data_IF_978530235423
#
_entry.id   IF_978530235423
#
_cell.length_a   1.000
_cell.length_b   1.000
_cell.length_c   1.000
_cell.angle_alpha   90.00
_cell.angle_beta   90.00
_cell.angle_gamma   90.00
#
_symmetry.space_group_name_H-M   'P 1'
#
loop_
_entity.id
_entity.type
_entity.pdbx_description
1 polymer ?
#
# COMPACT_ATOMS: atom_id res chain seq x y z
N UNK A 1 9.50 -0.95 -23.23
CA UNK A 1 9.47 0.07 -22.80
C UNK A 1 9.72 0.07 -21.03
N UNK A 2 10.38 0.98 -20.35
CA UNK A 2 10.68 0.61 -18.71
C UNK A 2 9.16 0.50 -18.15
N UNK A 3 7.90 1.19 -18.44
CA UNK A 3 7.00 1.50 -18.10
C UNK A 3 5.96 0.49 -17.51
N UNK A 4 6.68 -0.51 -18.07
CA UNK A 4 5.99 -2.06 -18.37
C UNK A 4 5.80 -2.39 -16.79
N UNK A 5 7.30 -2.30 -16.84
CA UNK A 5 7.80 -2.90 -15.51
C UNK A 5 7.56 -2.57 -14.54
N UNK A 6 6.96 -0.89 -14.31
CA UNK A 6 6.61 -0.09 -13.30
C UNK A 6 5.41 -0.01 -13.08
N UNK A 7 4.62 -0.02 -14.32
CA UNK A 7 3.10 -0.62 -14.11
C UNK A 7 3.01 -1.80 -13.19
N UNK A 8 3.82 -3.07 -13.87
CA UNK A 8 3.70 -4.49 -12.90
C UNK A 8 4.41 -4.05 -11.24
N UNK A 9 4.66 -3.58 -11.11
CA UNK A 9 5.45 -3.08 -9.85
C UNK A 9 4.54 -2.41 -9.11
N UNK A 10 3.53 -1.48 -9.45
CA UNK A 10 2.69 -0.77 -8.79
C UNK A 10 1.35 -1.52 -8.32
N UNK A 11 1.54 -2.28 -9.82
CA UNK A 11 -0.49 -3.28 -9.62
C UNK A 11 -0.25 -4.52 -8.36
N UNK A 12 1.15 -4.56 -8.48
CA UNK A 12 1.56 -5.59 -7.07
C UNK A 12 1.73 -5.22 -5.83
N UNK A 13 2.08 -3.87 -5.82
CA UNK A 13 2.44 -3.30 -4.34
C UNK A 13 0.95 -2.82 -4.23
N UNK A 14 0.02 -2.66 -4.74
CA UNK A 14 -1.46 -2.05 -4.62
C UNK A 14 -1.95 -3.71 -3.73
N UNK A 15 -2.21 -4.58 -4.86
CA UNK A 15 -2.47 -5.93 -4.33
C UNK A 15 -2.06 -6.81 -2.91
N UNK A 16 -0.72 -6.29 -3.19
CA UNK A 16 -0.08 -6.44 -2.11
C UNK A 16 -0.05 -5.94 -0.91
N UNK A 17 -0.85 -4.29 -0.59
CA UNK A 17 -0.95 -3.84 0.18
C UNK A 17 -1.79 -3.71 0.69
N UNK A 18 -3.22 -4.03 -0.36
CA UNK A 18 -4.65 -4.10 0.02
C UNK A 18 -4.33 -5.74 1.25
N UNK A 19 -4.00 -7.08 0.65
CA UNK A 19 -4.03 -7.60 1.47
C UNK A 19 -3.17 -7.70 3.14
N UNK A 20 -2.07 -6.86 3.12
CA UNK A 20 -1.30 -6.42 4.01
C UNK A 20 -2.27 -5.62 5.29
N UNK A 21 -3.61 -4.66 4.10
CA UNK A 21 -4.12 -4.71 4.95
C UNK A 21 -5.54 -5.30 5.94
N UNK A 22 -5.59 -6.54 4.91
CA UNK A 22 -6.56 -7.46 5.59
C UNK A 22 -6.21 -8.73 6.32
N UNK A 23 -4.74 -8.36 6.52
CA UNK A 23 -4.28 -9.40 7.22
C UNK A 23 -3.94 -8.25 8.82
N UNK A 24 -3.35 -7.06 9.34
CA UNK A 24 -3.43 -6.47 9.94
C UNK A 24 -4.86 -5.79 10.69
N UNK A 25 -5.94 -5.83 9.58
CA UNK A 25 -7.77 -5.82 10.16
C UNK A 25 -8.03 -7.06 10.74
N UNK A 26 -7.70 -8.70 10.28
CA UNK A 26 -8.00 -9.97 11.02
C UNK A 26 -7.25 -9.98 12.56
N UNK A 27 -5.57 -9.66 11.86
CA UNK A 27 -5.11 -10.36 13.09
C UNK A 27 -4.85 -8.90 14.83
N UNK A 28 -5.34 -8.02 14.23
CA UNK A 28 -5.21 -6.77 15.08
C UNK A 28 -6.98 -6.79 15.81
N UNK A 29 -7.80 -7.90 15.61
CA UNK A 29 -9.26 -7.63 15.69
C UNK A 29 -9.48 -6.80 17.31
N UNK A 30 -8.83 -6.95 18.35
CA UNK A 30 -9.27 -6.49 19.76
C UNK A 30 -8.68 -4.58 19.47
N UNK A 31 -8.18 -4.38 19.12
CA UNK A 31 -8.49 -2.49 18.51
C UNK A 31 -9.04 -2.32 17.26
N UNK A 32 -10.49 -2.45 17.84
CA UNK A 32 -11.46 -2.24 16.68
C UNK A 32 -11.42 -1.01 15.50
N UNK A 33 -10.91 -0.08 16.13
CA UNK A 33 -10.52 1.30 15.45
C UNK A 33 -9.64 0.93 14.02
N UNK A 34 -8.30 -0.24 13.87
CA UNK A 34 -7.51 -0.36 14.06
C UNK A 34 -8.48 -1.58 12.83
N UNK A 35 -9.10 -2.05 13.58
CA UNK A 35 -9.67 -3.23 12.63
C UNK A 35 -10.55 -2.91 11.57
N UNK A 36 -11.11 -2.12 11.77
CA UNK A 36 -12.31 -1.17 10.96
C UNK A 36 -11.86 -0.84 9.74
N UNK A 37 -10.83 0.26 10.19
CA UNK A 37 -10.10 0.86 9.26
C UNK A 37 -8.77 0.56 8.34
N UNK A 38 -8.39 -0.50 8.42
CA UNK A 38 -7.42 -1.63 7.89
C UNK A 38 -8.42 -2.32 6.48
N UNK A 39 -9.84 -3.09 6.93
CA UNK A 39 -10.64 -3.38 6.13
C UNK A 39 -11.52 -2.37 5.45
N UNK A 40 -11.22 -0.60 5.52
CA UNK A 40 -12.03 0.40 4.93
C UNK A 40 -11.09 0.97 3.88
N UNK A 41 -9.35 0.22 4.14
CA UNK A 41 -8.59 0.98 3.68
C UNK A 41 -8.02 -0.27 2.56
N UNK A 42 -8.14 -1.52 2.65
CA UNK A 42 -7.92 -2.68 1.64
C UNK A 42 -8.73 -2.39 0.56
N UNK A 43 -9.95 -2.34 1.33
CA UNK A 43 -11.28 -2.21 0.07
C UNK A 43 -10.96 -0.84 -1.06
N UNK A 44 -10.33 0.27 -0.62
CA UNK A 44 -10.03 1.30 -1.23
C UNK A 44 -8.64 1.10 -2.37
N UNK A 45 -8.10 0.72 -1.80
CA UNK A 45 -6.75 0.07 -2.22
C UNK A 45 -7.17 -1.42 -3.57
N UNK A 46 -7.58 -2.15 -3.40
CA UNK A 46 -8.95 -2.85 -4.64
C UNK A 46 -8.73 -2.25 -5.66
N UNK A 47 -9.92 -0.99 -5.01
CA UNK A 47 -10.19 0.13 -6.27
C UNK A 47 -9.32 0.28 -7.16
N UNK A 48 -8.40 1.19 -6.68
CA UNK A 48 -7.17 1.20 -7.18
C UNK A 48 -6.47 0.39 -8.22
N UNK A 49 -5.80 -0.45 -7.65
CA UNK A 49 -5.90 -1.42 -8.66
C UNK A 49 -6.31 -1.83 -9.79
N UNK A 50 -8.17 -1.95 -9.49
CA UNK A 50 -9.28 -2.44 -10.80
C UNK A 50 -8.57 -0.98 -11.38
N UNK A 51 -9.05 0.66 -10.86
CA UNK A 51 -8.64 1.56 -11.92
C UNK A 51 -7.35 1.79 -12.86
N UNK A 52 -6.34 0.91 -11.93
CA UNK A 52 -5.23 0.85 -12.83
C UNK A 52 -5.47 -0.53 -14.36
N UNK A 53 -6.11 -1.22 -14.49
CA UNK A 53 -6.32 -2.74 -14.91
C UNK A 53 -6.49 -2.30 -16.41
N UNK A 54 -7.23 -1.32 -16.81
CA UNK A 54 -6.93 -0.88 -18.35
C UNK A 54 -5.69 -0.23 -18.68
N UNK A 55 -5.12 0.35 -17.86
CA UNK A 55 -3.95 1.01 -18.06
C UNK A 55 -2.77 0.09 -18.40
N UNK A 56 -2.36 -1.16 -17.37
CA UNK A 56 -1.83 -2.39 -17.11
C UNK A 56 -2.46 -3.45 -18.90
N UNK A 57 -2.96 -3.18 -18.77
CA UNK A 57 -3.88 -3.94 -20.36
C UNK A 57 -3.90 -3.07 -21.59
N UNK A 58 -3.60 -2.42 -21.69
CA UNK A 58 -3.08 -1.18 -22.77
C UNK A 58 -1.58 -1.09 -23.04
N UNK A 59 -1.06 -1.29 -22.22
CA UNK A 59 0.86 -1.11 -22.13
C UNK A 59 1.22 -2.52 -21.65
N UNK A 60 0.89 -3.45 -21.54
CA UNK A 60 1.49 -5.11 -20.37
C UNK A 60 1.70 -4.50 -18.99
N UNK A 61 2.46 -5.07 -18.54
CA UNK A 61 3.14 -5.58 -16.88
C UNK A 61 3.93 -6.45 -17.02
N UNK A 62 5.12 -6.24 -16.91
CA UNK A 62 6.60 -6.92 -16.85
C UNK A 62 6.92 -7.60 -15.30
N UNK A 63 6.64 -8.45 -14.93
CA UNK A 63 7.42 -8.82 -14.21
C UNK A 63 9.00 -9.26 -13.52
N UNK A 64 9.57 -8.29 -13.18
CA UNK A 64 10.78 -8.30 -13.34
C UNK A 64 11.04 -9.94 -12.33
N UNK A 65 12.29 -11.00 -13.01
CA UNK A 65 12.89 -11.67 -12.05
C UNK A 65 13.34 -11.29 -10.91
N UNK A 66 13.91 -10.19 -10.85
CA UNK A 66 14.81 -10.02 -9.55
C UNK A 66 13.87 -9.90 -8.37
N UNK A 67 14.76 -10.37 -7.58
CA UNK A 67 14.22 -10.91 -5.89
C UNK A 67 13.62 -9.26 -5.75
N UNK A 68 12.11 -9.11 -5.75
CA UNK A 68 11.07 -8.60 -4.95
C UNK A 68 11.20 -8.52 -3.39
N UNK A 69 12.88 -8.97 -2.81
CA UNK A 69 12.69 -9.30 -1.64
C UNK A 69 12.58 -8.42 -0.40
N UNK A 70 13.19 -7.28 -1.08
CA UNK A 70 13.64 -5.96 0.23
C UNK A 70 11.77 -5.50 0.89
N UNK A 71 10.80 -5.63 -0.17
CA UNK A 71 9.42 -5.14 -0.03
C UNK A 71 8.40 -5.91 -0.66
N UNK A 72 8.33 -7.07 -1.20
CA UNK A 72 7.01 -7.36 -1.85
C UNK A 72 6.64 -8.48 -1.02
N UNK A 73 7.34 -9.00 0.11
CA UNK A 73 6.83 -10.55 0.87
C UNK A 73 5.89 -9.07 1.84
N UNK A 74 4.78 -9.98 1.36
CA UNK A 74 3.66 -9.07 2.18
C UNK A 74 3.60 -9.66 3.76
N UNK A 75 2.33 -8.87 4.98
CA UNK A 75 2.28 -9.18 5.41
C UNK A 75 1.92 -10.48 6.12
N UNK A 76 2.01 -11.58 5.62
CA UNK A 76 1.54 -12.95 5.14
C UNK A 76 0.93 -13.32 6.99
N UNK A 77 1.20 -12.61 7.96
CA UNK A 77 1.10 -13.35 9.15
C UNK A 77 0.91 -11.61 10.49
N UNK A 78 0.13 -11.76 11.38
CA UNK A 78 0.47 -10.86 12.14
C UNK A 78 0.73 -10.60 13.08
N UNK A 79 1.60 -9.97 13.87
CA UNK A 79 2.37 -10.12 15.18
C UNK A 79 1.45 -9.96 16.30
N UNK A 80 1.63 -10.93 17.94
CA UNK A 80 0.57 -10.46 18.50
C UNK A 80 0.72 -9.51 19.56
N UNK A 81 -0.03 -9.15 20.29
CA UNK A 81 0.09 -8.10 20.97
C UNK A 81 0.46 -6.56 21.06
N UNK A 82 0.91 -5.77 22.03
CA UNK A 82 0.66 -4.18 21.80
C UNK A 82 2.29 -3.87 20.55
N UNK A 83 3.00 -4.36 21.06
CA UNK A 83 4.32 -4.27 20.04
C UNK A 83 3.87 -4.87 18.75
N UNK A 84 3.72 -5.86 18.89
CA UNK A 84 3.38 -6.61 17.39
C UNK A 84 2.31 -6.00 16.64
N UNK A 85 1.11 -4.77 16.89
CA UNK A 85 0.13 -3.92 16.45
C UNK A 85 1.36 -2.68 15.94
N UNK A 86 2.45 -2.48 16.69
CA UNK A 86 3.41 -1.33 16.16
C UNK A 86 4.27 -1.83 15.29
N UNK A 87 4.98 -3.01 15.15
CA UNK A 87 5.78 -3.43 13.99
C UNK A 87 4.70 -3.76 12.89
N UNK A 88 3.45 -3.77 12.72
CA UNK A 88 2.46 -4.26 11.84
C UNK A 88 2.06 -2.98 10.97
N UNK A 89 1.54 -2.01 12.01
CA UNK A 89 1.56 -0.59 11.28
C UNK A 89 2.59 0.20 10.84
N UNK A 90 3.93 -0.37 10.99
CA UNK A 90 5.34 0.06 10.95
C UNK A 90 5.19 -0.45 9.03
N UNK A 91 4.72 -1.95 8.93
CA UNK A 91 5.30 -2.72 7.69
C UNK A 91 4.36 -2.46 6.77
N UNK A 92 3.19 -2.04 7.64
CA UNK A 92 1.87 -1.61 6.25
C UNK A 92 2.11 0.43 5.89
N UNK A 93 3.07 0.88 6.53
CA UNK A 93 3.48 2.35 6.21
C UNK A 93 4.80 2.09 5.30
N UNK A 94 5.72 1.07 5.00
CA UNK A 94 6.59 1.11 4.53
C UNK A 94 6.08 0.61 2.95
N UNK A 95 5.29 -0.13 2.90
CA UNK A 95 4.57 -0.77 2.03
C UNK A 95 3.60 0.52 1.10
N UNK A 96 2.65 0.92 2.21
CA UNK A 96 2.11 1.92 1.13
C UNK A 96 3.17 3.16 0.94
N UNK A 97 4.33 3.17 1.78
CA UNK A 97 5.46 4.49 1.02
C UNK A 97 5.63 3.96 0.15
N UNK A 98 6.21 2.74 -0.62
CA UNK A 98 6.47 2.11 -1.88
C UNK A 98 5.38 2.33 -2.86
N UNK A 99 4.56 2.08 -2.66
CA UNK A 99 2.83 2.37 -3.60
C UNK A 99 2.72 3.53 -3.64
N UNK A 100 3.18 4.91 -2.80
CA UNK A 100 3.03 6.36 -3.02
C UNK A 100 4.22 6.72 -4.19
N UNK A 101 5.05 6.02 -3.93
CA UNK A 101 6.37 6.65 -4.71
C UNK A 101 6.59 6.54 -6.20
N UNK A 102 5.43 4.81 -6.11
CA UNK A 102 5.73 4.15 -7.66
C UNK A 102 4.45 5.03 -8.16
N UNK A 103 3.73 5.67 -7.43
CA UNK A 103 2.43 6.32 -8.06
C UNK A 103 2.87 8.00 -8.86
N UNK A 104 4.39 8.64 -8.08
CA UNK A 104 4.71 9.30 -8.41
C UNK A 104 5.52 9.21 -9.97
N UNK A 105 5.98 7.76 -9.92
CA UNK A 105 7.13 7.51 -10.92
C UNK A 105 6.25 7.31 -12.41
N UNK A 106 4.85 6.91 -11.94
CA UNK A 106 4.44 6.45 -13.21
C UNK A 106 3.73 7.48 -13.78
N UNK A 107 3.18 8.58 -12.72
CA UNK A 107 2.66 9.80 -12.79
C UNK A 107 3.77 10.59 -13.87
N UNK A 108 5.40 10.98 -13.69
CA UNK A 108 5.74 11.55 -14.38
C UNK A 108 6.29 10.89 -15.93
N UNK A 109 6.02 9.50 -16.23
CA UNK A 109 5.89 9.04 -17.16
C UNK A 109 4.80 8.99 -17.97
N UNK A 110 3.64 8.91 -17.94
CA UNK A 110 2.59 9.50 -17.66
C UNK A 110 3.06 10.76 -18.45
N UNK A 111 3.24 11.83 -17.97
CA UNK A 111 2.95 13.30 -18.32
C UNK A 111 4.38 13.40 -19.30
N UNK A 112 5.21 12.75 -19.37
CA UNK A 112 6.31 12.36 -20.36
C UNK A 112 5.55 12.33 -21.79
N UNK A 113 4.95 10.74 -21.62
CA UNK A 113 3.93 10.05 -22.56
C UNK A 113 2.58 11.31 -23.29
N UNK A 114 2.47 11.94 -22.01
CA UNK A 114 1.32 13.16 -22.92
C UNK A 114 0.02 12.15 -22.65
N UNK A 115 0.16 10.95 -21.86
CA UNK A 115 -1.28 9.76 -21.56
C UNK A 115 -2.29 10.20 -20.46
N UNK A 116 -3.50 11.12 -21.24
CA UNK A 116 -4.06 11.99 -21.10
C UNK A 116 -5.38 10.76 -19.58
N UNK A 117 -5.25 9.79 -20.00
CA UNK A 117 -5.74 8.58 -19.28
C UNK A 117 -4.86 7.84 -18.03
N UNK A 118 -3.97 7.75 -18.53
CA UNK A 118 -3.25 7.49 -17.11
C UNK A 118 -2.62 8.73 -16.05
N UNK A 119 -2.49 9.50 -16.64
CA UNK A 119 -2.83 11.07 -15.97
C UNK A 119 -3.82 10.77 -15.17
N UNK A 120 -4.96 10.69 -15.68
CA UNK A 120 -6.53 11.07 -15.05
C UNK A 120 -6.39 9.75 -13.79
N UNK A 121 -5.75 8.24 -13.98
CA UNK A 121 -6.03 7.73 -13.13
C UNK A 121 -4.90 7.80 -12.23
N UNK A 122 -3.84 8.47 -11.97
CA UNK A 122 -2.81 8.70 -11.33
C UNK A 122 -3.08 9.58 -10.28
N UNK A 123 -3.66 10.83 -11.32
CA UNK A 123 -4.22 11.85 -10.32
C UNK A 123 -5.21 11.81 -9.63
N UNK A 124 -6.19 10.70 -9.85
CA UNK A 124 -7.16 10.34 -9.04
C UNK A 124 -7.05 9.87 -7.73
N UNK A 125 -6.03 8.63 -7.98
CA UNK A 125 -5.59 8.01 -6.73
C UNK A 125 -4.30 7.87 -5.86
N UNK A 126 -3.30 8.03 -6.73
CA UNK A 126 -2.36 8.40 -5.54
C UNK A 126 -2.90 9.37 -4.43
N UNK A 127 -3.50 10.45 -4.13
CA UNK A 127 -3.59 11.36 -3.36
C UNK A 127 -4.52 10.22 -1.93
N UNK A 128 -4.79 9.36 -2.61
CA UNK A 128 -5.40 8.40 -1.42
C UNK A 128 -4.32 7.66 -0.50
N UNK A 129 -3.62 7.16 -1.62
CA UNK A 129 -2.24 6.56 -0.90
C UNK A 129 -1.81 7.42 0.15
N UNK A 130 -1.41 8.50 -0.26
CA UNK A 130 -1.07 9.77 0.79
C UNK A 130 -1.85 10.00 1.58
N UNK A 131 -3.17 10.15 1.62
CA UNK A 131 -3.95 9.80 2.91
C UNK A 131 -3.75 8.49 4.18
N UNK A 132 -3.41 7.66 3.32
CA UNK A 132 -3.24 6.38 4.37
C UNK A 132 -2.03 5.92 4.58
N UNK A 133 -1.13 6.99 4.51
CA UNK A 133 0.15 7.32 4.96
C UNK A 133 0.31 8.21 6.50
N UNK A 134 -0.51 9.11 6.14
CA UNK A 134 -0.88 10.11 6.85
C UNK A 134 -1.55 9.32 8.03
N UNK A 135 -2.69 8.35 7.84
CA UNK A 135 -3.27 7.46 8.46
C UNK A 135 -2.62 6.69 9.55
N UNK A 136 -1.55 6.23 8.74
CA UNK A 136 -0.80 5.27 9.24
C UNK A 136 0.19 5.52 10.42
N UNK A 137 0.95 6.50 10.54
CA UNK A 137 2.09 7.68 10.77
C UNK A 137 1.14 8.43 11.87
N UNK A 138 -0.18 8.51 12.33
CA UNK A 138 -0.67 9.07 13.06
C UNK A 138 -0.99 7.82 13.92
N UNK A 139 -1.80 6.94 13.78
CA UNK A 139 -1.88 5.57 14.33
C UNK A 139 -0.84 4.96 15.11
N UNK A 140 0.36 4.64 14.17
CA UNK A 140 1.87 4.30 14.92
C UNK A 140 2.36 5.37 16.22
N UNK A 141 1.78 6.91 15.60
CA UNK A 141 2.48 7.61 16.62
C UNK A 141 1.59 8.17 18.23
N UNK A 142 0.19 7.34 17.83
CA UNK A 142 -0.65 6.71 19.26
C UNK A 142 -0.54 5.76 19.73
N UNK A 143 -0.01 4.63 19.01
CA UNK A 143 0.08 3.33 19.73
C UNK A 143 1.54 3.15 20.53
N UNK A 144 2.83 3.83 19.88
CA UNK A 144 4.22 3.49 20.54
C UNK A 144 3.70 3.60 22.29
N UNK A 145 3.49 4.89 22.61
CA UNK A 145 3.72 5.03 24.17
C UNK A 145 3.13 4.03 25.08
N UNK A 146 1.60 3.30 24.34
CA UNK A 146 1.35 2.18 25.32
C UNK A 146 2.10 0.92 25.10
N UNK A 147 2.49 0.47 23.80
CA UNK A 147 3.28 -0.45 23.09
C UNK A 147 4.58 -0.33 23.92
N UNK A 148 5.13 0.44 24.01
CA UNK A 148 6.75 0.46 24.38
C UNK A 148 6.97 1.18 26.34
N UNK A 149 5.77 1.16 27.32
CA UNK A 149 5.68 1.54 28.08
C UNK A 149 5.19 1.20 29.28
N UNK A 150 3.59 1.08 28.72
CA UNK A 150 2.70 0.37 29.39
C UNK A 150 2.65 -0.74 29.21
N UNK A 151 2.57 -1.48 28.38
CA UNK A 151 2.55 -3.30 28.18
C UNK A 151 3.81 -3.94 28.94
N UNK A 152 3.02 -4.44 29.88
CA UNK A 152 3.98 -5.60 30.99
C UNK A 152 3.44 -7.03 30.38
#
# INVERSE_FOLDING_TARGET
MYLTIYLGLLHTSLTTLADAFREVSRGHGDEPDVAQLCRLLAGRTDRQAEALSPIVERYGEDREAEPERLYAVGLEHTRSGPVGLLRDLQDLHMLAGLTDMTWTVVGQAAQGLRDEDLLHVVDTWEPETARQLVWLRSRIKQAAPQALIAAR
#
